data_IF_191682068343
#
_entry.id   IF_191682068343
#
_cell.length_a   1.000
_cell.length_b   1.000
_cell.length_c   1.000
_cell.angle_alpha   90.00
_cell.angle_beta   90.00
_cell.angle_gamma   90.00
#
_symmetry.space_group_name_H-M   'P 1'
#
loop_
_entity.id
_entity.type
_entity.pdbx_description
1 polymer ?
#
# COMPACT_ATOMS: atom_id res chain seq x y z
N UNK A 1 17.76 -21.74 9.35
CA UNK A 1 16.97 -20.76 7.95
C UNK A 1 15.75 -20.61 8.21
N UNK A 2 15.19 -20.29 9.07
CA UNK A 2 13.32 -20.22 9.18
C UNK A 2 12.64 -20.01 8.08
N UNK A 3 11.47 -20.42 8.26
CA UNK A 3 10.48 -20.44 6.63
C UNK A 3 9.14 -19.85 7.29
N UNK A 4 8.27 -19.01 6.38
CA UNK A 4 6.91 -19.29 6.90
C UNK A 4 6.45 -19.09 5.63
N UNK A 5 4.92 -19.78 5.93
CA UNK A 5 4.04 -20.07 4.17
C UNK A 5 2.94 -18.48 3.98
N UNK A 6 3.22 -18.63 2.98
CA UNK A 6 2.35 -17.42 2.57
C UNK A 6 1.74 -18.39 1.38
N UNK A 7 -0.56 -18.17 1.22
CA UNK A 7 -0.39 -17.97 0.23
C UNK A 7 -1.09 -16.89 -0.82
N UNK A 8 -0.47 -17.04 -2.34
CA UNK A 8 -0.89 -16.33 -2.93
C UNK A 8 -1.92 -16.22 -3.64
N UNK A 9 -2.96 -15.24 -4.32
CA UNK A 9 -4.10 -15.07 -5.40
C UNK A 9 -4.47 -16.47 -5.63
N UNK A 10 -3.37 -16.69 -6.45
CA UNK A 10 -4.08 -18.17 -7.43
C UNK A 10 -4.26 -19.32 -6.31
N UNK A 11 -3.99 -19.60 -4.92
CA UNK A 11 -4.39 -20.46 -4.13
C UNK A 11 -2.90 -20.98 -3.92
N UNK A 12 -2.03 -20.59 -5.01
CA UNK A 12 -0.33 -21.82 -4.02
C UNK A 12 0.21 -20.75 -3.17
N UNK A 13 1.15 -21.59 -3.16
CA UNK A 13 1.52 -20.94 -1.46
C UNK A 13 3.33 -21.01 -1.74
N UNK A 14 3.71 -19.84 -1.16
CA UNK A 14 5.29 -19.10 -1.24
C UNK A 14 5.60 -19.32 0.05
N UNK A 15 7.10 -19.76 0.23
CA UNK A 15 7.70 -20.21 1.12
C UNK A 15 8.76 -18.59 0.91
N UNK A 16 8.35 -18.15 2.45
CA UNK A 16 9.55 -16.81 2.72
C UNK A 16 10.51 -17.51 3.71
N UNK A 17 11.88 -17.25 2.80
CA UNK A 17 13.16 -17.94 4.10
C UNK A 17 13.16 -16.75 4.61
N UNK A 18 13.50 -16.45 5.68
CA UNK A 18 14.27 -15.82 6.76
C UNK A 18 15.34 -16.28 6.54
N UNK A 19 16.12 -15.27 5.98
CA UNK A 19 17.79 -15.51 6.00
C UNK A 19 18.64 -14.73 7.00
N UNK A 20 17.94 -13.14 7.04
CA UNK A 20 18.48 -12.39 8.25
C UNK A 20 17.64 -12.11 9.45
N UNK A 21 19.11 -11.53 10.06
CA UNK A 21 18.14 -11.80 11.71
C UNK A 21 17.09 -10.67 11.49
N UNK A 22 17.24 -9.35 11.26
CA UNK A 22 16.14 -8.44 10.88
C UNK A 22 14.88 -8.90 10.26
N UNK A 23 14.68 -10.46 9.33
CA UNK A 23 13.79 -10.81 8.76
C UNK A 23 13.36 -11.63 9.99
N UNK A 24 13.94 -12.43 10.59
CA UNK A 24 13.77 -13.18 11.69
C UNK A 24 13.34 -12.44 13.01
N UNK A 25 13.88 -11.50 13.02
CA UNK A 25 13.46 -10.28 14.41
C UNK A 25 11.74 -9.96 14.29
N UNK A 26 11.75 -9.64 13.01
CA UNK A 26 10.28 -8.73 12.23
C UNK A 26 9.41 -9.51 12.17
N UNK A 27 9.65 -11.00 11.85
CA UNK A 27 8.42 -12.35 11.98
C UNK A 27 8.62 -13.16 13.36
N UNK A 28 9.38 -12.93 14.10
CA UNK A 28 9.48 -13.76 15.56
C UNK A 28 9.30 -12.58 16.79
N UNK A 29 9.23 -10.86 16.67
CA UNK A 29 9.26 -10.52 17.79
C UNK A 29 7.42 -10.25 18.29
N UNK A 30 7.62 -10.65 19.64
CA UNK A 30 6.47 -11.34 19.69
C UNK A 30 5.29 -10.56 20.64
N UNK A 31 6.39 -9.08 21.09
CA UNK A 31 5.78 -7.63 20.71
C UNK A 31 4.99 -6.65 20.08
N UNK A 32 4.21 -7.12 19.78
CA UNK A 32 3.39 -6.12 18.67
C UNK A 32 3.77 -7.33 17.15
N UNK A 33 4.53 -7.02 16.51
CA UNK A 33 4.87 -7.40 15.38
C UNK A 33 4.29 -8.64 14.89
N UNK A 34 4.49 -9.56 15.43
CA UNK A 34 3.71 -11.09 15.15
C UNK A 34 2.48 -10.87 14.85
N UNK A 35 1.66 -10.03 15.79
CA UNK A 35 0.32 -10.48 15.32
C UNK A 35 -0.22 -9.14 14.56
N UNK A 36 0.45 -8.08 13.94
CA UNK A 36 0.61 -7.29 12.86
C UNK A 36 0.84 -8.08 11.63
N UNK A 37 1.93 -9.19 11.38
CA UNK A 37 2.36 -9.89 10.31
C UNK A 37 1.28 -10.83 10.16
N UNK A 38 0.76 -11.39 10.97
CA UNK A 38 -0.67 -12.47 11.15
C UNK A 38 -2.02 -11.53 10.14
N UNK A 39 -1.92 -10.63 10.70
CA UNK A 39 -3.04 -9.79 10.46
C UNK A 39 -2.94 -9.52 8.97
N UNK A 40 -1.71 -9.25 8.52
CA UNK A 40 -1.11 -8.90 7.12
C UNK A 40 -1.69 -9.85 6.43
N UNK A 41 -0.97 -11.57 6.49
CA UNK A 41 -1.43 -12.53 6.15
C UNK A 41 -2.82 -12.73 6.18
N UNK A 42 -3.99 -12.16 6.61
CA UNK A 42 -5.32 -12.68 6.88
C UNK A 42 -5.89 -11.45 5.90
N UNK A 43 -5.34 -10.30 5.86
CA UNK A 43 -5.62 -9.26 5.09
C UNK A 43 -5.45 -9.30 3.37
N UNK A 44 -4.53 -10.03 3.32
CA UNK A 44 -4.24 -10.66 1.73
C UNK A 44 -5.54 -11.46 1.06
N UNK A 45 -6.60 -12.23 1.86
CA UNK A 45 -7.19 -12.46 1.54
C UNK A 45 -8.83 -11.80 1.34
N UNK A 46 -8.67 -10.50 1.75
CA UNK A 46 -9.58 -9.29 1.56
C UNK A 46 -9.36 -8.63 0.23
N UNK A 47 -7.67 -8.59 0.02
CA UNK A 47 -7.83 -8.03 -1.48
C UNK A 47 -8.20 -8.94 -2.14
N UNK A 48 -7.77 -10.14 -2.12
CA UNK A 48 -8.23 -11.50 -3.40
C UNK A 48 -9.36 -11.28 -3.82
N UNK A 49 -10.08 -10.28 -2.89
CA UNK A 49 -11.63 -10.29 -3.65
C UNK A 49 -12.30 -9.57 -5.12
N UNK A 50 -10.77 -8.47 -4.65
CA UNK A 50 -11.00 -7.02 -5.47
C UNK A 50 -9.88 -7.06 -6.63
N UNK A 51 -9.17 -7.90 -6.68
CA UNK A 51 -8.21 -8.74 -7.55
C UNK A 51 -8.64 -9.45 -8.60
N UNK A 52 -8.25 -9.43 -9.86
CA UNK A 52 -9.07 -9.86 -10.92
C UNK A 52 -7.66 -10.53 -11.66
N UNK A 53 -7.81 -11.41 -12.68
CA UNK A 53 -6.63 -12.06 -13.61
C UNK A 53 -6.04 -11.16 -14.66
N UNK A 54 -6.82 -9.91 -14.71
CA UNK A 54 -7.13 -8.65 -15.86
C UNK A 54 -5.96 -7.56 -15.25
N UNK A 55 -5.47 -7.84 -13.91
CA UNK A 55 -5.18 -7.07 -13.15
C UNK A 55 -3.36 -7.15 -13.51
N UNK A 56 -2.87 -6.49 -14.47
CA UNK A 56 -1.94 -6.75 -15.00
C UNK A 56 -0.69 -5.79 -14.62
N UNK A 57 -1.23 -4.58 -14.07
CA UNK A 57 -0.39 -3.18 -13.28
C UNK A 57 -0.86 -2.81 -12.36
N UNK A 58 0.08 -3.10 -11.58
CA UNK A 58 -0.65 -2.91 -9.77
C UNK A 58 0.66 -2.04 -9.20
N UNK A 59 -0.05 -0.73 -8.33
CA UNK A 59 0.48 -0.03 -7.58
C UNK A 59 0.28 -0.64 -6.10
N UNK A 60 1.24 -0.74 -5.56
CA UNK A 60 0.93 -1.26 -3.99
C UNK A 60 1.74 0.20 -3.28
N UNK A 61 0.74 0.92 -2.72
CA UNK A 61 1.14 1.82 -2.34
C UNK A 61 1.38 1.89 -0.65
N UNK A 62 2.08 2.24 0.01
CA UNK A 62 2.42 1.80 1.27
C UNK A 62 2.54 0.01 1.63
N UNK A 63 3.70 -0.33 0.58
CA UNK A 63 3.86 -1.76 0.28
C UNK A 63 4.75 -2.20 1.73
N UNK A 64 5.13 -1.62 2.61
CA UNK A 64 5.62 -2.54 3.72
C UNK A 64 6.73 -3.06 3.30
N UNK A 65 6.63 -4.37 3.92
CA UNK A 65 7.85 -5.56 3.62
C UNK A 65 7.53 -6.23 2.32
N UNK A 66 6.48 -5.59 1.62
CA UNK A 66 6.42 -6.21 0.19
C UNK A 66 4.87 -7.26 -0.09
N UNK A 67 4.05 -7.88 0.98
CA UNK A 67 3.40 -9.09 1.08
C UNK A 67 2.41 -9.17 0.01
N UNK A 68 1.63 -8.15 -0.13
CA UNK A 68 0.75 -7.59 -1.07
C UNK A 68 1.63 -7.99 -2.44
N UNK A 69 2.36 -7.23 -2.60
CA UNK A 69 3.31 -7.40 -4.12
C UNK A 69 3.66 -8.48 -4.54
N UNK A 70 3.83 -9.92 -3.19
CA UNK A 70 3.98 -11.18 -3.52
C UNK A 70 3.17 -12.01 -3.64
N UNK A 71 2.06 -11.41 -2.98
CA UNK A 71 0.84 -12.26 -3.05
C UNK A 71 -0.07 -11.91 -4.34
N UNK A 72 0.51 -10.92 -5.26
CA UNK A 72 -0.06 -10.63 -6.11
C UNK A 72 0.22 -10.89 -7.96
N UNK A 73 1.44 -11.57 -7.72
CA UNK A 73 2.39 -12.13 -8.41
C UNK A 73 2.05 -13.17 -9.71
N UNK A 74 1.21 -13.71 -8.85
CA UNK A 74 0.53 -14.99 -10.11
C UNK A 74 -0.17 -14.42 -10.84
N UNK A 75 -1.02 -13.19 -11.10
CA UNK A 75 -1.89 -12.70 -11.48
C UNK A 75 -1.19 -11.21 -12.23
N UNK A 76 -0.43 -10.55 -12.00
CA UNK A 76 0.09 -9.00 -12.32
C UNK A 76 1.44 -9.21 -13.10
N UNK A 77 1.50 -8.77 -14.49
CA UNK A 77 2.97 -8.59 -14.87
C UNK A 77 3.73 -7.62 -14.60
N UNK A 78 3.14 -6.29 -13.98
CA UNK A 78 4.58 -5.66 -13.35
C UNK A 78 3.17 -5.06 -12.11
N UNK A 79 4.33 -4.65 -11.09
CA UNK A 79 3.83 -4.37 -9.93
C UNK A 79 5.01 -3.19 -9.48
N UNK A 80 4.31 -2.00 -8.84
CA UNK A 80 5.27 -0.91 -8.20
C UNK A 80 4.85 -1.36 -6.85
N UNK A 81 5.86 -1.31 -5.76
CA UNK A 81 5.86 -1.11 -4.41
C UNK A 81 6.37 0.09 -4.00
N UNK A 82 5.16 0.54 -2.95
CA UNK A 82 6.07 2.07 -3.00
C UNK A 82 6.45 1.82 -0.67
N UNK A 83 7.12 2.16 -0.63
CA UNK A 83 7.37 2.25 0.94
C UNK A 83 8.47 3.35 1.33
N UNK A 84 7.69 4.18 2.18
CA UNK A 84 9.09 5.15 2.72
C UNK A 84 9.76 4.89 3.60
N UNK A 85 9.29 3.91 4.79
CA UNK A 85 10.35 3.62 5.77
C UNK A 85 11.63 3.05 5.68
N UNK A 86 12.65 3.36 5.87
CA UNK A 86 13.92 2.41 5.21
C UNK A 86 14.05 1.32 5.96
N UNK A 87 13.32 1.14 7.13
CA UNK A 87 13.94 -0.53 6.96
C UNK A 87 12.97 -1.62 6.66
N UNK A 88 11.34 -1.00 6.35
CA UNK A 88 10.35 -1.70 5.87
C UNK A 88 10.81 -1.75 3.96
N UNK A 89 11.58 -0.60 3.73
CA UNK A 89 11.93 -0.80 2.19
C UNK A 89 12.55 -2.07 2.18
N UNK A 90 14.17 -1.64 3.04
CA UNK A 90 14.89 -2.78 2.71
C UNK A 90 14.52 -4.28 2.98
N UNK A 91 13.57 -4.58 3.82
CA UNK A 91 12.79 -5.63 4.30
C UNK A 91 12.01 -6.30 2.96
N UNK A 92 11.44 -5.20 2.62
CA UNK A 92 10.49 -5.11 1.23
C UNK A 92 11.55 -5.64 -0.24
N UNK A 93 12.96 -4.94 0.01
CA UNK A 93 13.54 -5.42 -1.77
C UNK A 93 14.28 -6.66 -1.39
N UNK A 94 14.48 -7.22 0.01
CA UNK A 94 14.97 -8.50 0.14
C UNK A 94 14.29 -9.38 0.26
N UNK A 95 12.59 -9.66 0.86
CA UNK A 95 11.80 -10.54 0.14
C UNK A 95 10.72 -10.49 -0.93
N UNK A 96 10.83 -9.61 -2.10
CA UNK A 96 10.50 -9.62 -3.61
C UNK A 96 11.72 -9.67 -3.95
N UNK A 97 12.91 -9.79 -3.88
CA UNK A 97 14.25 -9.85 -4.91
C UNK A 97 14.04 -11.04 -6.20
N UNK A 98 13.39 -12.29 -5.76
CA UNK A 98 12.83 -13.02 -6.15
C UNK A 98 12.09 -12.45 -7.35
N UNK A 99 11.36 -11.67 -7.51
CA UNK A 99 9.81 -11.56 -8.22
C UNK A 99 10.35 -10.22 -9.34
N UNK A 100 11.09 -11.02 -10.38
CA UNK A 100 11.50 -9.82 -11.77
C UNK A 100 10.28 -8.62 -11.71
N UNK A 101 9.01 -9.04 -11.95
CA UNK A 101 8.13 -7.98 -12.26
C UNK A 101 7.38 -7.35 -10.90
N UNK A 102 8.65 -7.11 -9.85
CA UNK A 102 8.35 -6.16 -8.72
C UNK A 102 9.00 -4.54 -8.91
N UNK A 103 8.62 -3.94 -9.20
CA UNK A 103 9.90 -2.60 -8.85
C UNK A 103 9.38 -2.05 -7.62
N UNK A 104 10.49 -1.34 -7.00
CA UNK A 104 10.29 -0.91 -5.99
C UNK A 104 10.68 0.22 -5.77
N UNK A 105 10.09 1.77 -4.90
CA UNK A 105 10.30 2.21 -4.92
C UNK A 105 10.56 3.20 -3.46
N UNK A 106 11.36 3.80 -3.37
CA UNK A 106 11.34 4.51 -1.61
C UNK A 106 11.00 5.85 -1.78
N UNK A 107 9.75 5.76 -1.55
CA UNK A 107 9.32 7.30 -1.28
C UNK A 107 7.93 7.44 -0.05
N UNK A 108 7.02 8.31 0.27
CA UNK A 108 6.19 8.51 0.53
C UNK A 108 5.31 9.06 -0.62
N UNK A 109 4.11 8.67 -0.21
CA UNK A 109 2.74 9.18 -1.29
C UNK A 109 1.81 10.17 -0.43
N UNK A 110 1.84 11.14 -1.53
CA UNK A 110 1.93 12.69 -0.95
C UNK A 110 0.66 13.56 -2.07
N UNK A 111 0.11 14.65 -1.13
CA UNK A 111 -0.30 15.41 -2.51
C UNK A 111 1.06 16.56 -3.26
N UNK A 112 2.33 16.48 -3.03
CA UNK A 112 3.22 17.43 -3.68
C UNK A 112 4.54 15.95 -4.21
N UNK A 113 5.04 16.24 -5.27
CA UNK A 113 6.41 15.14 -5.61
C UNK A 113 7.59 16.59 -5.47
N UNK A 114 8.57 15.94 -4.24
CA UNK A 114 9.70 16.20 -3.55
C UNK A 114 10.51 15.73 -2.52
N UNK A 115 10.30 16.86 -1.58
CA UNK A 115 10.88 16.13 -0.30
C UNK A 115 9.56 16.16 1.16
N UNK A 116 9.30 16.17 2.04
CA UNK A 116 8.60 16.12 3.05
C UNK A 116 9.15 15.38 4.23
N UNK A 117 8.46 15.97 5.37
CA UNK A 117 8.75 15.08 6.59
C UNK A 117 7.90 13.96 7.18
N UNK A 118 8.59 12.83 6.79
CA UNK A 118 8.12 11.46 7.58
C UNK A 118 8.05 10.92 9.12
N UNK A 119 7.58 10.74 9.80
CA UNK A 119 7.06 10.31 11.47
C UNK A 119 7.14 8.82 11.70
N UNK A 120 8.04 8.79 12.12
CA UNK A 120 7.88 7.15 12.83
C UNK A 120 8.20 7.10 13.87
N UNK A 121 7.43 5.44 14.43
CA UNK A 121 7.35 5.18 16.08
C UNK A 121 7.80 3.91 16.20
N UNK A 122 8.24 4.12 17.21
CA UNK A 122 9.20 2.75 17.53
C UNK A 122 8.50 1.95 18.61
N UNK A 123 7.21 2.15 18.76
CA UNK A 123 6.58 1.56 19.55
C UNK A 123 5.43 0.36 18.73
N UNK A 124 5.63 1.19 17.22
CA UNK A 124 4.62 0.52 16.51
C UNK A 124 5.35 0.96 15.28
N UNK A 125 6.05 0.36 14.20
CA UNK A 125 6.44 0.80 13.25
C UNK A 125 4.92 1.04 11.91
N UNK A 126 4.14 -0.05 11.67
CA UNK A 126 3.04 0.06 11.03
C UNK A 126 2.55 1.43 11.37
N UNK A 127 2.20 2.30 12.03
CA UNK A 127 1.82 3.82 12.30
C UNK A 127 2.38 4.93 11.71
N UNK A 128 3.75 4.52 10.86
CA UNK A 128 4.70 5.23 10.33
C UNK A 128 3.94 5.99 8.76
N UNK A 129 3.79 7.37 8.87
CA UNK A 129 3.24 8.32 8.18
C UNK A 129 3.25 9.82 7.56
N UNK A 130 2.94 10.28 6.91
CA UNK A 130 3.16 11.86 7.13
C UNK A 130 2.70 12.31 8.49
N UNK A 131 1.96 12.21 8.91
CA UNK A 131 0.87 12.51 9.77
C UNK A 131 1.77 12.61 11.25
N UNK A 132 1.76 13.54 11.67
CA UNK A 132 2.37 14.07 13.07
C UNK A 132 1.57 13.63 14.41
N UNK A 133 2.13 12.36 15.21
CA UNK A 133 1.18 11.78 16.38
C UNK A 133 2.41 11.65 17.29
N UNK A 134 3.51 12.41 17.08
CA UNK A 134 4.26 12.58 18.24
C UNK A 134 5.45 11.64 18.53
N UNK A 135 6.09 11.38 17.19
CA UNK A 135 7.52 10.18 16.95
C UNK A 135 8.54 10.89 16.19
N UNK A 136 9.54 10.37 16.42
CA UNK A 136 10.52 10.62 15.47
C UNK A 136 10.74 11.03 14.10
N UNK A 137 11.23 12.04 13.46
CA UNK A 137 10.76 12.30 12.33
C UNK A 137 12.21 12.57 11.12
N UNK A 138 11.98 12.27 10.10
CA UNK A 138 13.26 12.84 8.98
C UNK A 138 12.79 13.24 7.84
N UNK A 139 13.46 13.85 6.64
CA UNK A 139 13.02 14.26 5.75
C UNK A 139 13.41 13.21 4.75
N UNK A 140 12.37 12.61 3.96
CA UNK A 140 11.97 11.75 2.59
C UNK A 140 11.65 12.62 1.54
N UNK A 141 11.94 11.22 0.65
CA UNK A 141 11.03 11.90 -1.21
C UNK A 141 9.56 11.51 -1.10
N UNK A 142 8.83 12.33 -1.43
CA UNK A 142 7.32 12.17 -1.57
C UNK A 142 7.23 12.22 -3.21
N UNK A 143 6.13 11.81 -3.45
CA UNK A 143 5.22 11.80 -5.13
C UNK A 143 3.83 11.62 -5.01
N UNK A 144 3.49 12.40 -5.93
CA UNK A 144 2.16 12.40 -5.88
C UNK A 144 1.78 10.78 -6.48
N UNK A 145 0.33 10.33 -6.91
CA UNK A 145 0.14 9.13 -7.74
C UNK A 145 0.13 9.79 -9.53
N UNK A 146 -0.39 11.02 -9.39
CA UNK A 146 -0.38 11.04 -10.90
C UNK A 146 0.91 11.00 -11.16
N UNK A 147 2.41 11.99 -10.64
CA UNK A 147 3.46 12.11 -11.26
C UNK A 147 4.21 10.55 -10.99
N UNK A 148 3.66 9.89 -10.27
CA UNK A 148 4.14 8.18 -10.35
C UNK A 148 3.94 7.58 -10.82
N UNK A 149 2.90 7.60 -12.30
CA UNK A 149 2.07 7.39 -12.71
C UNK A 149 3.09 7.81 -14.38
N UNK A 150 2.96 8.88 -14.37
CA UNK A 150 4.16 9.42 -15.88
C UNK A 150 5.56 9.27 -15.65
N UNK A 151 6.04 9.33 -14.14
CA UNK A 151 7.61 8.99 -13.92
C UNK A 151 8.11 7.33 -14.62
N UNK A 152 6.76 6.91 -14.43
CA UNK A 152 7.04 5.19 -14.78
C UNK A 152 6.40 4.69 -15.68
N UNK A 153 6.01 5.65 -16.63
CA UNK A 153 5.65 6.01 -18.08
C UNK A 153 4.30 4.48 -18.13
N UNK A 154 3.61 4.64 -17.59
CA UNK A 154 2.15 3.64 -17.03
C UNK A 154 1.25 4.51 -17.95
N UNK A 155 0.86 3.67 -19.07
CA UNK A 155 -0.95 3.87 -19.71
C UNK A 155 -1.50 3.67 -19.16
N UNK A 156 -1.68 2.70 -18.50
CA UNK A 156 -2.76 2.65 -17.79
C UNK A 156 -2.50 1.72 -16.21
N UNK A 157 -3.33 1.65 -15.47
CA UNK A 157 -3.12 1.10 -14.02
C UNK A 157 -4.00 0.30 -13.98
N UNK A 158 -4.10 -0.64 -13.51
CA UNK A 158 -5.50 -1.97 -13.23
C UNK A 158 -5.80 -1.63 -12.21
N UNK A 159 -5.08 -1.50 -11.03
CA UNK A 159 -5.14 -1.89 -9.70
C UNK A 159 -4.32 -0.68 -8.71
N UNK A 160 -4.85 -0.19 -7.74
CA UNK A 160 -4.20 0.72 -6.94
C UNK A 160 -4.66 0.03 -5.67
N UNK A 161 -3.61 -0.34 -4.58
CA UNK A 161 -3.50 -0.50 -3.26
C UNK A 161 -3.53 0.90 -2.91
N UNK A 162 -4.07 1.40 -1.64
CA UNK A 162 -3.79 2.81 -0.82
C UNK A 162 -3.46 2.37 0.47
N UNK A 163 -2.42 2.11 1.25
CA UNK A 163 -3.21 1.76 2.50
C UNK A 163 -1.43 2.37 3.48
N UNK A 164 -2.17 3.98 3.36
CA UNK A 164 -0.62 5.02 3.78
C UNK A 164 -0.81 5.80 5.48
N UNK A 165 -1.08 4.62 6.19
CA UNK A 165 -1.51 4.95 7.58
C UNK A 165 -1.94 6.32 7.62
N UNK A 166 -2.75 6.77 7.15
CA UNK A 166 -3.86 8.50 7.52
C UNK A 166 -2.97 9.34 6.47
N UNK A 167 -1.85 9.18 5.69
CA UNK A 167 -1.69 10.24 4.46
C UNK A 167 -2.64 9.91 3.28
N UNK A 168 -3.58 9.05 3.29
CA UNK A 168 -5.13 9.31 2.72
C UNK A 168 -5.28 10.72 2.34
N UNK A 169 -5.69 11.48 2.83
CA UNK A 169 -6.42 12.30 3.28
C UNK A 169 -5.46 13.51 2.68
N UNK A 170 -4.06 13.54 2.67
CA UNK A 170 -2.75 14.64 2.39
C UNK A 170 -2.90 14.06 0.65
N UNK A 171 -2.77 12.71 0.56
CA UNK A 171 -2.18 11.98 -0.93
C UNK A 171 -3.56 12.54 -1.50
N UNK A 172 -4.58 11.85 -1.26
CA UNK A 172 -5.87 12.41 -2.14
C UNK A 172 -6.67 13.81 -1.81
N UNK A 173 -6.93 14.14 -3.03
CA UNK A 173 -7.63 14.89 -3.06
C UNK A 173 -8.58 15.26 -4.66
N UNK A 174 -9.40 16.21 -4.94
CA UNK A 174 -10.54 16.38 -6.31
C UNK A 174 -9.54 16.83 -7.14
N UNK A 175 -8.20 17.60 -7.41
CA UNK A 175 -6.99 17.08 -8.61
C UNK A 175 -5.99 16.38 -8.78
N UNK A 176 -6.27 15.53 -7.67
CA UNK A 176 -5.09 14.24 -7.86
C UNK A 176 -6.63 13.35 -8.05
N UNK A 177 -7.31 13.07 -7.92
CA UNK A 177 -8.15 11.88 -8.40
C UNK A 177 -8.45 12.16 -9.69
N UNK A 178 -8.99 13.46 -10.12
CA UNK A 178 -9.29 13.95 -11.37
C UNK A 178 -8.03 13.95 -12.54
N UNK A 179 -6.91 13.75 -11.68
CA UNK A 179 -5.48 13.98 -13.14
C UNK A 179 -5.55 11.96 -13.07
N UNK A 180 -5.43 11.53 -12.48
CA UNK A 180 -5.53 9.84 -12.55
C UNK A 180 -6.72 9.37 -13.25
N UNK A 181 -7.57 9.81 -12.92
CA UNK A 181 -8.93 9.05 -12.93
C UNK A 181 -9.28 8.30 -14.46
N UNK A 182 -8.54 8.63 -15.38
CA UNK A 182 -8.47 8.22 -16.96
C UNK A 182 -7.99 7.03 -17.47
N UNK A 183 -6.51 6.80 -16.15
CA UNK A 183 -5.53 6.26 -16.01
C UNK A 183 -5.47 4.84 -15.11
N UNK A 184 -6.49 5.24 -14.28
CA UNK A 184 -7.14 4.20 -13.18
C UNK A 184 -8.30 3.09 -13.16
N UNK A 185 -7.90 1.72 -13.34
CA UNK A 185 -9.24 1.22 -13.29
C UNK A 185 -9.92 1.25 -11.74
N UNK A 186 -8.89 0.44 -10.62
CA UNK A 186 -9.29 0.07 -9.44
C UNK A 186 -8.18 0.78 -8.78
N UNK A 187 -9.27 1.00 -7.25
CA UNK A 187 -8.50 1.41 -6.34
C UNK A 187 -8.97 0.99 -5.16
N UNK A 188 -8.72 0.26 -4.48
CA UNK A 188 -8.97 0.23 -2.65
C UNK A 188 -8.09 0.79 -2.03
N UNK A 189 -8.73 1.86 -0.84
CA UNK A 189 -8.04 2.57 0.32
C UNK A 189 -8.58 1.79 1.28
N UNK A 190 -7.88 1.87 2.62
CA UNK A 190 -8.01 1.45 3.29
C UNK A 190 -7.95 2.57 4.23
N UNK A 191 -8.73 3.55 5.19
CA UNK A 191 -8.49 4.59 5.66
C UNK A 191 -8.42 4.53 7.44
N UNK A 192 -7.71 5.60 7.79
CA UNK A 192 -6.80 5.86 9.15
C UNK A 192 -7.68 7.02 9.48
N UNK A 193 -8.18 6.48 10.97
CA UNK A 193 -8.39 7.81 12.10
C UNK A 193 -7.05 9.22 11.35
N UNK A 194 -7.64 10.20 11.17
CA UNK A 194 -6.69 11.51 11.56
C UNK A 194 -7.35 12.65 12.43
N UNK A 195 -6.57 12.71 13.35
CA UNK A 195 -6.91 14.36 13.81
C UNK A 195 -8.31 14.45 14.32
N UNK A 196 -8.85 13.15 14.53
CA UNK A 196 -10.47 13.31 15.41
C UNK A 196 -11.16 13.11 14.32
N UNK A 197 -10.73 12.97 13.03
CA UNK A 197 -11.87 12.71 11.52
C UNK A 197 -11.46 11.32 11.70
N UNK A 198 -12.41 10.59 11.63
CA UNK A 198 -12.94 9.08 11.70
C UNK A 198 -12.93 8.55 10.37
N UNK A 199 -12.47 7.50 9.84
CA UNK A 199 -12.33 6.59 8.64
C UNK A 199 -13.54 6.38 8.02
N UNK A 200 -14.95 6.48 8.68
CA UNK A 200 -16.47 7.15 8.00
C UNK A 200 -16.64 7.71 7.52
N UNK A 201 -16.09 8.95 8.29
CA UNK A 201 -16.42 10.62 7.53
C UNK A 201 -15.48 10.25 6.31
N UNK A 202 -14.17 10.13 6.41
CA UNK A 202 -13.03 10.35 4.79
C UNK A 202 -13.60 9.46 3.98
N UNK A 203 -14.09 8.04 4.38
CA UNK A 203 -14.81 7.12 2.96
C UNK A 203 -15.66 7.95 2.52
N UNK A 204 -17.03 8.67 3.16
CA UNK A 204 -18.24 9.25 2.60
C UNK A 204 -17.48 10.43 2.01
N UNK A 205 -16.24 11.26 2.33
CA UNK A 205 -16.02 11.99 1.64
C UNK A 205 -15.39 11.93 -0.09
N UNK A 206 -14.96 10.84 0.24
CA UNK A 206 -13.65 10.67 -1.12
C UNK A 206 -14.80 9.97 -1.98
N UNK A 207 -15.41 8.53 -1.46
CA UNK A 207 -16.86 7.86 -2.10
C UNK A 207 -17.38 9.16 -3.40
N UNK A 208 -18.20 10.21 -2.82
CA UNK A 208 -19.02 11.17 -3.87
C UNK A 208 -16.97 11.61 -4.57
N UNK A 209 -16.26 12.08 -4.23
CA UNK A 209 -15.41 12.55 -4.79
C UNK A 209 -15.17 11.46 -6.35
N UNK A 210 -14.52 10.04 -5.86
CA UNK A 210 -14.74 9.30 -7.09
C UNK A 210 -15.54 8.89 -7.58
N UNK A 211 -16.76 8.82 -7.34
CA UNK A 211 -18.21 8.96 -8.30
C UNK A 211 -18.31 10.00 -9.13
N UNK A 212 -18.02 11.55 -8.70
CA UNK A 212 -17.71 12.46 -9.88
C UNK A 212 -16.91 12.00 -10.70
N UNK A 213 -15.81 11.54 -10.59
CA UNK A 213 -14.86 11.24 -11.94
C UNK A 213 -15.32 9.65 -12.60
N UNK A 214 -16.49 9.58 -12.15
CA UNK A 214 -16.92 8.29 -13.07
C UNK A 214 -16.44 6.82 -12.50
N UNK A 215 -16.26 6.38 -11.05
CA UNK A 215 -16.26 5.38 -10.55
C UNK A 215 -17.41 4.88 -9.60
N UNK A 216 -17.46 3.48 -9.79
CA UNK A 216 -18.51 3.49 -9.05
C UNK A 216 -17.85 2.65 -7.62
N UNK A 217 -18.43 2.58 -6.42
CA UNK A 217 -18.16 2.26 -5.54
C UNK A 217 -18.72 1.54 -4.27
N UNK A 218 -17.74 0.83 -3.43
CA UNK A 218 -18.35 -0.62 -2.60
C UNK A 218 -17.72 -0.13 -1.41
N UNK A 219 -18.05 -0.36 0.06
CA UNK A 219 -17.47 -0.43 1.42
C UNK A 219 -16.91 -2.02 1.24
N UNK A 220 -15.92 -1.78 1.90
CA UNK A 220 -15.45 -3.09 2.60
C UNK A 220 -14.62 -2.93 3.91
N UNK A 221 -15.00 -3.83 4.71
CA UNK A 221 -14.62 -3.63 6.52
C UNK A 221 -15.18 -2.13 7.26
N UNK A 222 -15.14 -1.70 8.19
CA UNK A 222 -15.23 -0.71 8.49
C UNK A 222 -14.65 0.49 7.65
N UNK A 223 -13.12 0.45 7.43
CA UNK A 223 -12.48 1.98 6.85
C UNK A 223 -12.56 1.75 5.33
N UNK A 224 -12.59 0.88 4.83
CA UNK A 224 -12.62 0.63 3.37
C UNK A 224 -13.44 1.25 1.93
N UNK A 225 -12.90 1.67 1.05
CA UNK A 225 -13.68 1.85 -0.11
C UNK A 225 -13.03 1.43 -1.13
N UNK A 226 -13.44 0.70 -1.62
CA UNK A 226 -13.35 0.05 -3.06
C UNK A 226 -14.05 0.91 -4.43
N UNK A 227 -13.19 1.54 -4.96
CA UNK A 227 -13.33 2.23 -6.47
C UNK A 227 -12.90 1.79 -7.78
N UNK A 228 -14.31 1.52 -8.36
CA UNK A 228 -14.09 0.97 -9.78
C UNK A 228 -14.51 1.21 -10.97
N UNK A 229 -14.07 1.57 -12.14
CA UNK A 229 -14.60 1.80 -13.49
C UNK A 229 -15.32 0.19 -14.14
N UNK A 230 -16.45 0.56 -14.71
CA UNK A 230 -16.93 -0.70 -15.77
C UNK A 230 -16.57 -0.08 -16.93
#
# INVERSE_FOLDING_TARGET
>A
METKQMKLIDGSTYIIELSTKELQDHFNNTNNCTIEILHQFNELSWYSEYLTKDDKVILDLGGNIGLFAIHATPWASKIITVEPTPSHFELNTQLTSKFPQIERLQAAISNITGQTTFYTFSSNTTMNSLINRGGSSFKINCITIPDLIEKLKLDYVNFIKLDIEGSEIIALDDNTIKAFSNKVGKILIEFHEVNGVGYTQQRAIFEQIFIKYGYETKYFGPDGLYCYKK
#
